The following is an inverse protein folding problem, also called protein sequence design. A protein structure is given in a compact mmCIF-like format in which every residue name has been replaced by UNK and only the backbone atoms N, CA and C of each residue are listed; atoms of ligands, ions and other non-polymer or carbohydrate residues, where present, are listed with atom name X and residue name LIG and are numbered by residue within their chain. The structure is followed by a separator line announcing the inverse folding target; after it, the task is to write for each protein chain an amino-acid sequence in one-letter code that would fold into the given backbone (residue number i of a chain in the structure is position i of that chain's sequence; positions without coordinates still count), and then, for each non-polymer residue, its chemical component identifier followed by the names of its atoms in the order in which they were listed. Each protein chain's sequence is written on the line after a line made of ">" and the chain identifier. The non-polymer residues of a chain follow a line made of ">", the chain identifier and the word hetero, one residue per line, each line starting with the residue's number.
data_IF_251450768793
#
_entry.id   IF_251450768793
#
_cell.length_a   1.000
_cell.length_b   1.000
_cell.length_c   1.000
_cell.angle_alpha   90.00
_cell.angle_beta   90.00
_cell.angle_gamma   90.00
#
_symmetry.space_group_name_H-M   'P 1'
#
loop_
_entity.id
_entity.type
_entity.pdbx_description
1 polymer ?
#
# COMPACT_ATOMS: atom_id res chain seq x y z
N UNK A 1 -0.32 -5.43 -4.07
CA UNK A 1 -1.08 -6.41 -5.29
C UNK A 1 -2.17 -5.20 -5.77
N UNK A 2 -2.59 -5.45 -6.81
CA UNK A 2 -3.72 -4.15 -7.36
C UNK A 2 -4.04 -4.59 -8.95
N UNK A 3 -5.32 -3.92 -9.66
CA UNK A 3 -5.30 -4.19 -10.62
C UNK A 3 -4.78 -3.30 -11.76
N UNK A 4 -4.50 -3.65 -13.47
CA UNK A 4 -3.91 -2.61 -14.18
C UNK A 4 -4.74 -2.89 -15.74
N UNK A 5 -4.78 -1.99 -16.48
CA UNK A 5 -4.91 -2.54 -17.75
C UNK A 5 -3.87 -3.34 -18.80
N UNK A 6 -4.14 -4.04 -19.38
CA UNK A 6 -3.59 -4.32 -20.36
C UNK A 6 -2.97 -3.68 -21.57
N UNK A 7 -2.29 -2.66 -21.40
CA UNK A 7 -1.42 -1.19 -21.79
C UNK A 7 0.30 -1.20 -21.78
N UNK A 8 0.44 -0.43 -21.95
CA UNK A 8 1.95 -0.24 -22.06
C UNK A 8 2.46 0.49 -20.71
N UNK A 9 1.68 1.46 -20.02
CA UNK A 9 1.85 1.87 -18.74
C UNK A 9 1.67 0.60 -17.53
N UNK A 10 1.48 -0.47 -18.17
CA UNK A 10 1.41 -1.59 -16.91
C UNK A 10 2.89 -2.19 -16.83
N UNK A 11 2.98 -2.72 -18.14
CA UNK A 11 5.14 -2.54 -18.42
C UNK A 11 5.60 -2.00 -17.56
N UNK A 12 5.54 -0.63 -17.74
CA UNK A 12 6.17 0.70 -17.27
C UNK A 12 6.06 -0.03 -15.63
N UNK A 13 4.93 0.23 -15.52
CA UNK A 13 4.66 0.06 -13.83
C UNK A 13 5.63 -1.39 -12.81
N UNK A 14 5.38 -2.20 -13.71
CA UNK A 14 6.21 -3.69 -13.81
C UNK A 14 7.80 -3.34 -13.32
N UNK A 15 7.77 -2.72 -14.66
CA UNK A 15 9.79 -2.88 -14.79
C UNK A 15 10.36 -1.74 -13.43
N UNK A 16 8.93 -0.88 -13.30
CA UNK A 16 9.84 0.52 -12.53
C UNK A 16 9.60 -0.51 -10.97
N UNK A 17 8.23 -1.01 -10.58
CA UNK A 17 8.54 -1.86 -9.46
C UNK A 17 9.73 -2.90 -8.90
N UNK A 18 9.98 -3.61 -10.12
CA UNK A 18 10.90 -4.63 -10.23
C UNK A 18 12.52 -3.98 -10.09
N UNK A 19 12.91 -2.41 -11.01
CA UNK A 19 14.04 -1.66 -10.95
C UNK A 19 14.10 -1.52 -9.10
N UNK A 20 13.27 -1.20 -8.50
CA UNK A 20 13.01 -1.06 -7.26
C UNK A 20 13.18 -1.84 -6.34
N UNK A 21 13.26 -3.40 -6.32
CA UNK A 21 13.69 -4.92 -6.37
C UNK A 21 12.31 -4.72 -5.21
N UNK A 22 11.13 -4.60 -5.97
CA UNK A 22 9.66 -4.88 -5.58
C UNK A 22 9.08 -5.98 -6.38
N UNK A 23 8.51 -7.35 -5.64
CA UNK A 23 7.85 -8.11 -6.41
C UNK A 23 6.21 -7.40 -6.01
N UNK A 24 5.73 -7.36 -7.76
CA UNK A 24 4.53 -6.94 -7.77
C UNK A 24 3.70 -8.46 -8.74
N UNK A 25 2.38 -8.16 -7.75
CA UNK A 25 1.46 -9.01 -8.64
C UNK A 25 -0.12 -8.22 -8.69
N UNK A 26 0.10 -8.11 -10.02
CA UNK A 26 -1.20 -7.22 -10.88
C UNK A 26 -1.90 -8.40 -11.72
N UNK A 27 -3.53 -8.39 -11.29
CA UNK A 27 -4.81 -8.59 -12.38
C UNK A 27 -4.55 -7.52 -13.06
N UNK A 28 -4.47 -8.16 -14.55
CA UNK A 28 -4.89 -7.34 -15.24
C UNK A 28 -6.43 -7.86 -16.17
N UNK A 29 -7.13 -6.52 -16.37
CA UNK A 29 -8.38 -6.41 -16.52
C UNK A 29 -8.08 -5.90 -18.16
N UNK A 30 -9.15 -6.67 -19.31
CA UNK A 30 -9.14 -6.75 -20.06
C UNK A 30 -9.55 -5.49 -21.61
N UNK A 31 -10.25 -5.06 -20.81
CA UNK A 31 -10.95 -3.49 -21.14
C UNK A 31 -10.73 -2.15 -21.04
N UNK A 32 -10.46 -1.67 -19.31
CA UNK A 32 -9.73 -1.09 -18.97
C UNK A 32 -8.93 -0.41 -19.15
N UNK A 33 -8.24 0.66 -19.45
CA UNK A 33 -6.88 1.05 -19.13
C UNK A 33 -6.47 1.39 -17.58
N UNK A 34 -4.75 1.34 -17.43
CA UNK A 34 -4.32 1.57 -16.28
C UNK A 34 -4.59 2.73 -15.83
N UNK A 35 -4.72 2.69 -14.51
CA UNK A 35 -5.37 4.13 -13.71
C UNK A 35 -4.28 4.95 -13.86
N UNK A 36 -4.61 6.53 -13.83
CA UNK A 36 -3.48 7.82 -14.05
C UNK A 36 -3.86 8.91 -12.96
N UNK A 37 -3.02 9.24 -12.90
CA UNK A 37 -3.31 10.49 -11.76
C UNK A 37 -2.42 12.05 -12.18
N UNK A 38 -3.46 12.89 -12.81
CA UNK A 38 -2.61 13.78 -13.22
C UNK A 38 -2.17 14.80 -11.80
N UNK A 39 -1.29 15.53 -11.73
CA UNK A 39 -0.53 16.13 -10.40
C UNK A 39 -0.21 17.76 -11.33
N UNK A 40 -1.26 18.58 -10.55
CA UNK A 40 -0.82 20.02 -11.18
C UNK A 40 -0.16 20.26 -9.86
N UNK A 41 1.13 21.17 -9.86
CA UNK A 41 1.74 22.11 -9.48
C UNK A 41 1.83 23.35 -9.48
N UNK A 42 1.19 24.02 -8.70
CA UNK A 42 1.43 25.33 -9.08
C UNK A 42 2.71 26.03 -7.86
N UNK A 43 3.55 26.75 -9.04
CA UNK A 43 4.84 27.06 -8.34
C UNK A 43 5.06 28.62 -7.81
N UNK A 44 3.51 29.51 -7.64
CA UNK A 44 3.25 30.56 -7.23
C UNK A 44 2.64 30.42 -5.75
N UNK A 45 2.17 29.30 -5.49
CA UNK A 45 1.80 28.87 -3.99
C UNK A 45 2.01 27.68 -2.97
N UNK A 46 2.72 26.77 -4.08
CA UNK A 46 3.53 25.56 -3.97
C UNK A 46 2.99 24.07 -2.95
N UNK A 47 1.68 23.97 -3.87
CA UNK A 47 0.67 23.41 -3.92
C UNK A 47 0.15 22.29 -4.92
N UNK A 48 0.48 21.28 -4.76
CA UNK A 48 0.31 20.38 -5.64
C UNK A 48 -1.69 19.51 -5.16
N UNK A 49 -2.35 19.95 -6.42
CA UNK A 49 -3.55 19.20 -6.38
C UNK A 49 -3.55 17.67 -7.42
N UNK A 50 -4.25 16.53 -6.58
CA UNK A 50 -4.02 15.37 -7.44
C UNK A 50 -5.42 15.37 -8.06
N UNK A 51 -5.37 14.51 -9.52
CA UNK A 51 -6.78 14.17 -9.79
C UNK A 51 -6.56 12.66 -10.40
N UNK A 52 -7.19 11.72 -9.71
CA UNK A 52 -6.96 10.64 -10.01
C UNK A 52 -8.53 9.99 -10.47
N UNK A 53 -7.98 9.33 -12.02
CA UNK A 53 -8.54 8.75 -12.96
C UNK A 53 -8.59 7.05 -12.36
N UNK A 54 -8.81 6.19 -11.84
CA UNK A 54 -9.04 5.25 -11.12
C UNK A 54 -8.34 3.89 -12.34
N UNK A 55 -9.34 3.99 -13.29
CA UNK A 55 -9.54 3.09 -14.53
C UNK A 55 -9.17 1.54 -14.39
N UNK A 56 -8.54 0.54 -14.32
CA UNK A 56 -8.74 -0.74 -13.91
C UNK A 56 -8.32 -1.07 -12.54
N UNK A 57 -8.08 -0.14 -12.06
CA UNK A 57 -7.97 -0.31 -10.32
C UNK A 57 -9.11 -0.47 -9.92
N UNK A 58 -10.23 0.03 -10.14
CA UNK A 58 -11.61 0.00 -9.22
C UNK A 58 -11.88 -1.33 -9.99
N UNK A 59 -11.45 -2.06 -10.67
CA UNK A 59 -12.39 -3.22 -11.09
C UNK A 59 -11.52 -4.85 -10.65
N UNK A 60 -10.58 -4.44 -9.24
CA UNK A 60 -9.75 -5.13 -8.57
C UNK A 60 -11.00 -6.03 -7.90
N UNK A 61 -10.36 -8.02 -7.87
CA UNK A 61 -11.56 -8.69 -7.39
C UNK A 61 -10.86 -9.43 -6.43
N UNK A 62 -11.72 -9.67 -5.08
CA UNK A 62 -11.30 -10.59 -4.30
C UNK A 62 -10.49 -11.73 -4.63
N UNK A 63 -11.14 -12.56 -6.02
CA UNK A 63 -10.90 -13.71 -6.41
C UNK A 63 -9.53 -13.50 -6.97
N UNK A 64 -9.07 -12.21 -7.40
CA UNK A 64 -7.30 -12.45 -7.69
C UNK A 64 -7.05 -12.89 -6.50
N UNK A 65 -7.21 -12.79 -5.58
CA UNK A 65 -6.10 -13.08 -3.85
C UNK A 65 -6.47 -13.89 -3.91
N UNK A 66 -7.53 -14.92 -3.82
CA UNK A 66 -8.01 -16.48 -3.18
C UNK A 66 -6.82 -17.19 -4.59
N UNK A 67 -6.60 -16.69 -5.85
CA UNK A 67 -5.40 -17.69 -6.48
C UNK A 67 -4.55 -17.92 -6.02
N UNK A 68 -4.15 -19.40 -5.91
CA UNK A 68 -3.34 -20.05 -5.21
C UNK A 68 -1.67 -19.52 -4.72
N UNK A 69 -1.32 -19.32 -5.89
CA UNK A 69 0.39 -18.06 -5.94
C UNK A 69 -0.09 -17.23 -5.55
N UNK A 70 -1.21 -16.04 -5.56
CA UNK A 70 -1.25 -14.64 -5.11
C UNK A 70 -1.34 -14.78 -3.63
N UNK A 71 -2.66 -15.69 -3.25
CA UNK A 71 -2.77 -15.86 -1.48
C UNK A 71 -1.24 -16.76 -1.13
N UNK A 72 -0.43 -17.35 -1.53
CA UNK A 72 1.02 -17.49 -0.88
C UNK A 72 1.42 -16.54 -0.71
N UNK A 73 1.49 -15.38 -1.21
CA UNK A 73 2.54 -14.62 -0.86
C UNK A 73 1.78 -13.70 0.75
N UNK A 74 0.34 -13.29 0.26
CA UNK A 74 -0.45 -13.67 1.58
C UNK A 74 -0.24 -13.89 2.76
N UNK A 75 0.02 -15.51 2.55
CA UNK A 75 0.14 -16.13 3.66
C UNK A 75 1.42 -15.98 4.80
N UNK A 76 2.45 -15.61 3.47
CA UNK A 76 4.21 -15.11 3.96
C UNK A 76 4.47 -14.02 4.54
N UNK A 77 3.07 -12.99 4.42
CA UNK A 77 3.37 -11.65 4.82
C UNK A 77 3.67 -11.31 6.00
N UNK A 78 4.32 -11.22 6.68
CA UNK A 78 4.37 -10.53 8.20
C UNK A 78 3.31 -9.21 8.61
N UNK A 79 3.71 -8.23 7.44
CA UNK A 79 3.02 -6.75 7.50
C UNK A 79 2.08 -6.17 6.06
N UNK A 80 1.10 -6.20 6.45
CA UNK A 80 0.28 -5.54 5.82
C UNK A 80 0.27 -4.16 5.66
N UNK A 81 0.31 -3.42 4.33
CA UNK A 81 0.01 -1.48 4.61
C UNK A 81 -1.14 -1.99 3.45
N UNK A 82 -2.03 -0.80 4.05
CA UNK A 82 -3.45 -0.82 3.07
C UNK A 82 -3.98 0.63 3.13
N UNK A 83 -4.02 1.57 1.55
CA UNK A 83 -4.68 2.87 1.92
C UNK A 83 -6.15 2.67 1.99
N UNK A 84 -6.87 2.80 2.94
CA UNK A 84 -8.01 2.13 3.04
C UNK A 84 -9.07 3.66 4.04
N UNK A 85 -9.71 3.97 4.00
CA UNK A 85 -10.59 5.02 4.83
C UNK A 85 -11.03 4.07 5.52
N UNK A 86 -11.68 3.06 5.68
CA UNK A 86 -12.38 2.14 6.52
C UNK A 86 -11.05 1.08 7.19
N UNK A 87 -10.54 1.81 8.73
CA UNK A 87 -9.44 0.66 9.29
C UNK A 87 -10.13 -0.38 10.09
N UNK A 88 -11.63 -0.17 10.39
CA UNK A 88 -11.77 -1.75 10.89
C UNK A 88 -11.71 -2.74 10.10
N UNK A 89 -12.38 -2.66 8.53
CA UNK A 89 -12.35 -3.61 7.70
C UNK A 89 -11.38 -4.69 7.55
N UNK A 90 -10.45 -3.57 6.96
CA UNK A 90 -8.75 -3.82 6.66
C UNK A 90 -8.42 -4.46 7.90
N UNK A 91 -8.27 -4.14 9.13
CA UNK A 91 -7.79 -4.92 10.28
C UNK A 91 -8.54 -6.11 10.68
N UNK A 92 -10.24 -6.62 10.56
CA UNK A 92 -10.77 -7.88 9.97
C UNK A 92 -10.03 -8.82 9.30
N UNK A 93 -10.10 -8.52 8.47
CA UNK A 93 -10.23 -8.87 6.77
C UNK A 93 -8.16 -9.37 7.11
N UNK A 94 -6.90 -8.59 7.55
CA UNK A 94 -6.13 -9.26 8.08
C UNK A 94 -6.08 -9.98 9.15
N UNK A 95 -6.71 -10.29 10.29
CA UNK A 95 -6.84 -10.89 11.48
C UNK A 95 -7.40 -12.51 10.73
N UNK A 96 -8.49 -12.18 10.03
CA UNK A 96 -9.13 -13.82 9.95
C UNK A 96 -8.14 -14.48 8.61
N UNK A 97 -7.58 -13.86 7.99
CA UNK A 97 -6.46 -14.14 7.01
C UNK A 97 -5.33 -15.31 7.65
N UNK A 98 -5.62 -16.78 7.14
CA UNK A 98 -4.48 -17.84 8.00
C UNK A 98 -3.12 -17.14 7.80
N UNK A 99 -2.32 -17.59 8.51
CA UNK A 99 -1.05 -17.65 8.49
C UNK A 99 -0.16 -18.69 8.64
N UNK A 100 0.86 -19.01 7.82
CA UNK A 100 1.39 -19.60 7.33
C UNK A 100 2.29 -19.94 8.47
N UNK A 101 3.40 -19.12 8.84
CA UNK A 101 3.99 -19.17 9.97
C UNK A 101 3.45 -18.69 11.35
N UNK A 102 2.93 -19.27 11.90
CA UNK A 102 2.45 -19.50 13.49
C UNK A 102 3.11 -19.14 14.45
N UNK A 103 4.36 -18.90 14.87
CA UNK A 103 5.24 -18.84 15.68
C UNK A 103 5.42 -17.13 15.70
N UNK A 104 4.97 -16.45 14.52
CA UNK A 104 4.76 -15.02 14.89
C UNK A 104 3.55 -14.42 14.64
N UNK A 105 3.91 -13.48 15.60
CA UNK A 105 2.73 -12.49 15.49
C UNK A 105 2.21 -11.67 14.06
N UNK A 106 0.99 -11.60 13.73
CA UNK A 106 0.97 -10.50 12.39
C UNK A 106 0.74 -9.07 12.85
N UNK A 107 1.44 -8.58 12.08
CA UNK A 107 1.41 -6.79 12.35
C UNK A 107 1.02 -6.08 11.04
N UNK A 108 -0.29 -5.13 11.59
CA UNK A 108 -1.17 -4.08 10.65
C UNK A 108 -0.57 -2.91 10.91
N UNK A 109 -0.42 -1.87 10.29
CA UNK A 109 -0.18 -1.23 10.62
C UNK A 109 -0.89 -0.16 9.41
N UNK A 110 -1.20 1.23 9.67
CA UNK A 110 -2.49 1.85 9.24
C UNK A 110 -1.98 3.25 9.87
N UNK A 111 -1.53 3.81 8.95
CA UNK A 111 -1.05 5.34 8.81
C UNK A 111 -2.32 6.32 8.34
N UNK A 112 -2.82 7.09 9.37
CA UNK A 112 -3.49 8.59 8.85
C UNK A 112 -3.04 9.94 9.37
N UNK A 113 -2.39 10.33 7.65
CA UNK A 113 -1.88 11.64 8.21
C UNK A 113 -3.63 12.11 8.11
N UNK A 114 -2.60 13.88 8.93
CA UNK A 114 -1.12 14.15 9.00
C UNK A 114 -0.80 13.73 10.80
N UNK A 115 -2.10 12.81 11.84
CA UNK A 115 -1.96 12.94 13.17
C UNK A 115 -1.75 12.16 13.67
N UNK A 116 -1.38 10.88 13.01
CA UNK A 116 -1.03 9.58 14.39
C UNK A 116 -1.16 8.26 13.29
N UNK A 117 -0.33 7.36 13.48
CA UNK A 117 0.25 6.24 12.96
C UNK A 117 -0.62 5.24 13.85
N UNK A 118 -1.76 4.57 13.25
CA UNK A 118 -1.85 3.08 14.22
C UNK A 118 -1.31 1.76 14.06
N UNK A 119 -1.17 1.14 14.81
CA UNK A 119 -0.35 -0.14 14.57
C UNK A 119 -1.11 -0.98 15.28
N UNK A 120 -1.68 -1.92 14.91
CA UNK A 120 -2.51 -3.08 15.59
C UNK A 120 -1.49 -4.41 15.10
N UNK A 121 -1.34 -4.96 16.45
CA UNK A 121 -0.42 -6.09 16.93
C UNK A 121 -1.64 -7.30 17.38
N UNK A 122 -0.99 -8.50 17.83
CA UNK A 122 -1.68 -9.22 18.41
C UNK A 122 -1.75 -8.76 20.12
N UNK A 123 -0.83 -8.25 20.79
CA UNK A 123 -0.64 -7.27 22.08
C UNK A 123 -1.68 -6.20 21.97
N UNK A 124 -2.36 -6.15 21.14
CA UNK A 124 -3.42 -4.68 21.01
C UNK A 124 -2.59 -3.56 20.06
N UNK A 125 -3.74 -2.36 20.12
CA UNK A 125 -3.39 -1.59 19.35
C UNK A 125 -2.77 -0.24 19.47
N UNK A 126 -1.69 0.18 19.39
CA UNK A 126 -0.67 1.47 19.70
C UNK A 126 -0.78 2.67 18.54
N UNK A 127 -1.55 3.57 19.61
CA UNK A 127 -1.25 4.69 18.38
C UNK A 127 0.16 6.01 18.36
N UNK A 128 1.32 6.58 17.39
CA UNK A 128 2.06 7.22 17.60
C UNK A 128 2.00 8.21 16.75
N UNK A 129 2.08 9.14 17.71
CA UNK A 129 1.79 10.57 17.30
C UNK A 129 3.29 11.44 17.16
N UNK A 130 3.52 12.28 15.61
CA UNK A 130 4.64 12.15 15.60
C UNK A 130 4.24 13.60 15.22
N UNK A 131 5.48 15.00 15.24
CA UNK A 131 5.19 16.73 15.13
C UNK A 131 5.59 16.11 13.59
N UNK A 132 5.19 17.23 13.03
CA UNK A 132 5.09 17.70 11.50
C UNK A 132 6.72 18.21 11.68
N UNK A 133 7.67 17.88 10.50
CA UNK A 133 9.01 18.33 10.87
C UNK A 133 8.64 19.84 9.88
N UNK A 134 9.82 20.99 10.30
CA UNK A 134 9.53 22.05 10.09
C UNK A 134 10.04 22.67 8.06
N UNK A 135 10.78 21.62 7.69
CA UNK A 135 11.11 21.74 6.49
C UNK A 135 10.06 21.06 5.35
N UNK A 136 8.84 21.12 5.23
CA UNK A 136 8.27 19.57 4.58
C UNK A 136 7.75 20.29 2.89
N UNK A 137 8.35 20.46 2.36
CA UNK A 137 8.12 20.57 0.80
C UNK A 137 6.69 20.07 0.05
N UNK A 138 6.95 18.69 0.50
CA UNK A 138 5.77 18.17 -0.54
C UNK A 138 5.26 16.71 0.73
N UNK A 139 3.89 16.71 0.85
CA UNK A 139 3.34 15.89 1.72
C UNK A 139 2.95 14.44 1.73
N UNK A 140 2.79 14.99 -0.29
CA UNK A 140 2.33 13.49 -1.01
C UNK A 140 2.87 12.14 -1.20
N UNK A 141 2.90 11.14 -0.98
CA UNK A 141 3.43 10.25 -1.18
C UNK A 141 4.20 10.03 0.29
N UNK A 142 3.87 10.80 1.56
CA UNK A 142 4.14 10.59 2.74
C UNK A 142 4.22 8.95 3.14
N UNK A 143 2.84 8.63 2.79
CA UNK A 143 2.51 7.25 3.08
C UNK A 143 3.23 5.94 2.66
N UNK A 144 3.11 6.14 0.83
CA UNK A 144 4.36 5.03 0.33
C UNK A 144 5.66 5.34 1.27
N UNK A 145 6.24 6.07 1.07
CA UNK A 145 7.62 6.21 1.64
C UNK A 145 7.59 5.84 3.15
N UNK A 146 6.67 6.25 4.05
CA UNK A 146 6.15 5.37 5.54
C UNK A 146 6.44 3.72 5.33
N UNK A 147 5.36 2.96 4.46
CA UNK A 147 5.56 1.79 3.80
C UNK A 147 6.52 1.22 3.59
N UNK A 148 7.09 2.33 2.83
CA UNK A 148 8.73 1.54 2.21
C UNK A 148 9.73 1.49 3.25
N UNK A 149 9.68 2.70 4.35
CA UNK A 149 10.82 2.55 5.25
C UNK A 149 10.52 1.57 6.62
N UNK A 150 9.15 1.36 6.80
CA UNK A 150 9.07 0.46 7.87
C UNK A 150 9.56 -0.87 7.18
N UNK A 151 9.22 -1.34 6.17
CA UNK A 151 9.61 -2.25 5.46
C UNK A 151 11.46 -2.17 5.86
N UNK A 152 11.50 -1.63 5.68
CA UNK A 152 13.60 -1.52 6.04
C UNK A 152 14.22 -1.98 6.93
N UNK A 153 13.08 -1.26 8.28
CA UNK A 153 13.79 -1.07 9.60
C UNK A 153 13.36 -2.49 10.77
N UNK A 154 12.46 -3.05 9.31
CA UNK A 154 12.46 -4.69 10.49
C UNK A 154 13.00 -5.50 9.84
N UNK A 155 13.61 -5.47 8.58
CA UNK A 155 14.69 -5.96 8.16
C UNK A 155 15.47 -6.25 8.61
N UNK A 156 16.18 -5.07 9.28
CA UNK A 156 17.82 -4.51 10.17
C UNK A 156 17.87 -5.11 11.67
N UNK A 157 16.52 -5.17 12.34
CA UNK A 157 16.06 -6.11 13.40
C UNK A 157 16.42 -7.17 14.03
N UNK A 158 16.85 -7.82 13.48
CA UNK A 158 16.89 -9.25 13.18
C UNK A 158 18.32 -9.72 12.54
#
# INVERSE_FOLDING_TARGET
>A
MGCVGDDFEKQNLIQLAQSAGLDVKYQTHPKLTTGRCAVLISSRDQVRTMVASLGASEAFTADFLDERDNWGVIEQAQIFCSESSNLHAVLEAIRDTPKWNRGRPRIVVVTKIPERTTVATVDGIKEYRWKKPSKVIDTHGCGDALAGGMKRFQFFSF
#
